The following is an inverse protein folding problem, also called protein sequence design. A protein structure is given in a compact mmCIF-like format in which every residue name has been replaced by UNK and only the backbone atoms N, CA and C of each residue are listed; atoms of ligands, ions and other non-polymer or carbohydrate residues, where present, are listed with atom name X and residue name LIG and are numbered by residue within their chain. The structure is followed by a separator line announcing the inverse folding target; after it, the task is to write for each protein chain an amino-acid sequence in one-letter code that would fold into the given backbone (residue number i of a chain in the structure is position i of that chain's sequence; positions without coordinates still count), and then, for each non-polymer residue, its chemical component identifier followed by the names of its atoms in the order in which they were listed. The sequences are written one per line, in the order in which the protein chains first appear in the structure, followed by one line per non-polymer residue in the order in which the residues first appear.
data_IF_771427146241
#
_entry.id   IF_771427146241
#
_cell.length_a   1.000
_cell.length_b   1.000
_cell.length_c   1.000
_cell.angle_alpha   90.00
_cell.angle_beta   90.00
_cell.angle_gamma   90.00
#
_symmetry.space_group_name_H-M   'P 1'
#
loop_
_entity.id
_entity.type
_entity.pdbx_description
1 polymer ?
#
# COMPACT_ATOMS: atom_id res chain seq x y z
N UNK A 1 37.54 38.38 34.16
CA UNK A 1 37.83 36.09 34.37
C UNK A 1 36.58 35.91 35.10
N UNK A 2 35.79 34.91 34.89
CA UNK A 2 35.76 34.05 33.38
C UNK A 2 34.51 33.70 33.40
N UNK A 3 33.95 33.82 31.98
CA UNK A 3 32.43 33.65 32.11
C UNK A 3 32.42 32.88 30.51
N UNK A 4 32.25 31.38 31.11
CA UNK A 4 31.77 30.55 29.81
C UNK A 4 31.47 29.11 30.69
N UNK A 5 30.73 28.33 29.53
CA UNK A 5 30.34 27.18 29.96
C UNK A 5 28.43 27.25 30.24
N UNK A 6 27.67 26.49 29.05
CA UNK A 6 27.65 25.79 27.98
C UNK A 6 26.29 25.99 27.14
N UNK A 7 26.49 26.24 25.80
CA UNK A 7 25.50 26.45 25.01
C UNK A 7 24.82 25.16 24.28
N UNK A 8 25.87 24.25 24.70
CA UNK A 8 25.79 23.24 23.49
C UNK A 8 24.94 21.65 24.18
N UNK A 9 24.27 21.85 24.89
CA UNK A 9 23.43 20.73 25.32
C UNK A 9 21.66 20.87 24.80
N UNK A 10 21.04 21.84 24.20
CA UNK A 10 19.99 22.08 23.65
C UNK A 10 20.06 21.90 22.13
N UNK A 11 20.82 21.72 20.84
CA UNK A 11 20.70 21.17 19.90
C UNK A 11 20.71 19.73 19.88
N UNK A 12 21.06 19.28 21.04
CA UNK A 12 21.28 17.25 20.39
C UNK A 12 19.94 16.65 21.27
N UNK A 13 18.98 17.36 21.93
CA UNK A 13 17.93 17.07 22.51
C UNK A 13 16.59 17.23 21.20
N UNK A 14 16.68 18.28 20.80
CA UNK A 14 15.57 18.50 19.21
C UNK A 14 15.90 17.35 18.41
N UNK A 15 17.41 16.54 18.06
CA UNK A 15 17.14 15.93 17.09
C UNK A 15 16.55 14.20 17.70
N UNK A 16 16.38 14.03 19.01
CA UNK A 16 15.69 13.13 19.45
C UNK A 16 13.96 13.09 19.24
N UNK A 17 13.76 14.04 19.03
CA UNK A 17 12.10 13.87 18.92
C UNK A 17 11.67 13.85 17.46
N UNK A 18 10.95 12.19 17.63
CA UNK A 18 9.77 11.91 16.76
C UNK A 18 9.73 11.62 15.07
N UNK A 19 10.73 10.28 15.04
CA UNK A 19 10.31 9.49 13.80
C UNK A 19 9.85 8.39 14.62
N UNK A 20 8.94 7.85 13.61
CA UNK A 20 8.55 6.39 14.36
C UNK A 20 10.06 5.22 13.99
N UNK A 21 10.29 4.91 14.28
CA UNK A 21 11.30 3.50 14.02
C UNK A 21 11.03 2.96 12.84
N UNK A 22 12.06 3.01 11.74
CA UNK A 22 11.96 2.43 10.48
C UNK A 22 11.92 0.72 10.79
N UNK A 23 12.01 0.11 11.79
CA UNK A 23 11.87 -1.15 12.14
C UNK A 23 10.00 -1.09 12.18
N UNK A 24 9.27 -0.28 12.91
CA UNK A 24 7.84 -0.47 13.58
C UNK A 24 7.55 -0.08 11.80
N UNK A 25 8.02 1.20 10.82
CA UNK A 25 7.25 1.23 9.77
C UNK A 25 7.45 -0.04 8.99
N UNK A 26 8.52 -0.82 8.80
CA UNK A 26 8.85 -2.12 8.19
C UNK A 26 7.70 -3.03 8.50
N UNK A 27 7.92 -3.25 9.70
CA UNK A 27 6.43 -4.21 11.12
C UNK A 27 5.22 -3.59 9.83
N UNK A 28 4.61 -2.85 10.09
CA UNK A 28 3.47 -2.47 10.03
C UNK A 28 3.14 -2.70 8.07
N UNK A 29 4.28 -2.15 7.27
CA UNK A 29 4.19 -2.60 6.16
C UNK A 29 4.12 -4.23 5.31
N UNK A 30 4.84 -4.94 6.23
CA UNK A 30 5.27 -6.73 5.83
C UNK A 30 3.67 -7.29 6.54
N UNK A 31 2.58 -7.01 7.53
CA UNK A 31 1.25 -7.20 8.08
C UNK A 31 0.46 -6.86 7.27
N UNK A 32 0.52 -5.43 6.68
CA UNK A 32 -0.24 -4.89 5.40
C UNK A 32 0.06 -5.86 4.58
N UNK A 33 0.79 -6.80 3.58
CA UNK A 33 0.92 -7.27 2.92
C UNK A 33 0.53 -8.77 3.10
N UNK A 34 0.87 -9.28 4.62
CA UNK A 34 0.47 -10.49 4.81
C UNK A 34 -1.51 -10.74 5.04
N UNK A 35 -1.74 -9.44 5.38
CA UNK A 35 -3.08 -9.56 5.63
C UNK A 35 -3.73 -9.21 4.18
N UNK A 36 -3.35 -8.21 3.32
CA UNK A 36 -3.39 -7.88 1.87
C UNK A 36 -3.64 -9.31 1.11
N UNK A 37 -2.08 -9.96 1.34
CA UNK A 37 -2.68 -11.36 0.53
C UNK A 37 -3.65 -12.48 1.17
N UNK A 38 -3.63 -12.68 2.94
CA UNK A 38 -4.87 -13.19 3.05
C UNK A 38 -6.00 -13.31 2.72
N UNK A 39 -6.42 -11.65 2.47
CA UNK A 39 -7.87 -11.53 2.27
C UNK A 39 -7.69 -12.02 0.46
N UNK A 40 -6.99 -11.47 -0.18
CA UNK A 40 -6.58 -11.73 -1.58
C UNK A 40 -7.17 -13.29 -2.21
N UNK A 41 -6.25 -14.58 -0.89
CA UNK A 41 -6.79 -16.21 -1.46
C UNK A 41 -8.35 -16.34 -1.06
N UNK A 42 -8.88 -15.43 -0.47
CA UNK A 42 -10.42 -15.18 -0.35
C UNK A 42 -11.04 -15.15 -1.61
N UNK A 43 -10.25 -13.72 -2.29
CA UNK A 43 -11.11 -13.13 -3.31
C UNK A 43 -11.44 -14.47 -4.39
N UNK A 44 -9.83 -14.80 -4.76
CA UNK A 44 -9.64 -15.58 -5.40
C UNK A 44 -10.24 -16.76 -5.26
N UNK A 45 -10.76 -17.41 -4.28
CA UNK A 45 -11.55 -18.56 -3.77
C UNK A 45 -12.85 -18.53 -4.39
N UNK A 46 -13.19 -17.33 -3.84
CA UNK A 46 -14.83 -16.44 -4.07
C UNK A 46 -14.97 -16.86 -6.16
N UNK A 47 -13.92 -15.71 -6.63
CA UNK A 47 -14.08 -15.72 -8.10
C UNK A 47 -14.35 -17.16 -8.86
N UNK A 48 -13.23 -18.01 -8.38
CA UNK A 48 -13.15 -18.90 -8.94
C UNK A 48 -14.46 -20.21 -8.79
N UNK A 49 -14.93 -20.01 -7.55
CA UNK A 49 -16.26 -20.55 -7.04
C UNK A 49 -17.58 -20.26 -8.20
N UNK A 50 -17.34 -18.41 -8.46
CA UNK A 50 -18.17 -17.87 -9.49
C UNK A 50 -17.94 -17.79 -10.95
N UNK A 51 -17.09 -19.10 -11.33
CA UNK A 51 -16.57 -19.34 -12.64
C UNK A 51 -15.41 -18.49 -13.21
N UNK A 52 -14.29 -18.42 -12.53
CA UNK A 52 -13.10 -17.81 -12.62
C UNK A 52 -12.59 -19.27 -12.80
N UNK A 53 -11.55 -19.39 -14.36
CA UNK A 53 -11.06 -20.53 -14.79
C UNK A 53 -9.52 -20.75 -13.77
N UNK A 54 -10.08 -22.04 -13.09
CA UNK A 54 -8.48 -22.77 -12.49
C UNK A 54 -7.59 -22.74 -13.23
N UNK A 55 -6.51 -22.31 -12.11
CA UNK A 55 -4.88 -21.97 -13.17
C UNK A 55 -4.89 -20.66 -13.77
N UNK A 56 -6.10 -19.60 -13.73
CA UNK A 56 -5.65 -18.40 -14.09
C UNK A 56 -4.88 -17.67 -13.68
N UNK A 57 -4.08 -17.64 -14.23
CA UNK A 57 -2.20 -16.98 -13.50
C UNK A 57 -2.48 -15.76 -12.48
N UNK A 58 -2.80 -15.11 -13.03
CA UNK A 58 -3.48 -13.74 -12.32
C UNK A 58 -4.07 -13.93 -10.86
N UNK A 59 -4.81 -14.95 -10.43
CA UNK A 59 -5.68 -15.57 -9.48
C UNK A 59 -4.77 -16.37 -8.61
N UNK A 60 -3.42 -16.55 -8.83
CA UNK A 60 -2.77 -17.40 -8.43
C UNK A 60 -1.76 -16.58 -7.25
N UNK A 61 -1.26 -17.69 -6.22
CA UNK A 61 -1.06 -17.29 -5.44
C UNK A 61 0.34 -16.49 -5.58
N UNK A 62 1.39 -16.99 -6.00
CA UNK A 62 2.83 -16.35 -6.44
C UNK A 62 2.33 -15.01 -6.84
N UNK A 63 1.53 -14.79 -8.14
CA UNK A 63 1.50 -13.64 -8.67
C UNK A 63 0.96 -12.60 -8.34
N UNK A 64 -0.30 -12.91 -7.71
CA UNK A 64 -0.99 -11.64 -7.03
C UNK A 64 -0.36 -11.50 -5.56
N UNK A 65 0.37 -11.79 -5.08
CA UNK A 65 1.57 -11.87 -3.89
C UNK A 65 2.27 -11.07 -4.42
N UNK A 66 3.26 -11.55 -4.97
CA UNK A 66 4.04 -10.59 -5.81
C UNK A 66 3.86 -9.06 -6.29
N UNK A 67 2.68 -9.12 -7.02
CA UNK A 67 1.93 -7.40 -7.43
C UNK A 67 1.08 -6.66 -6.15
N UNK A 68 1.07 -8.11 -5.07
CA UNK A 68 0.51 -6.89 -3.83
C UNK A 68 1.68 -6.45 -3.29
N UNK A 69 2.90 -6.90 -2.77
CA UNK A 69 4.12 -6.62 -2.64
C UNK A 69 4.28 -5.33 -3.28
N UNK A 70 4.74 -5.48 -4.03
CA UNK A 70 4.53 -4.42 -5.02
C UNK A 70 3.87 -3.37 -5.58
N UNK A 71 2.80 -3.04 -5.46
CA UNK A 71 1.77 -2.47 -5.14
C UNK A 71 1.90 -1.45 -3.70
N UNK A 72 2.40 -2.60 -2.67
CA UNK A 72 2.27 -1.74 -1.68
C UNK A 72 3.64 -1.14 -1.04
N UNK A 73 4.88 -1.35 -1.82
CA UNK A 73 5.61 -0.59 -2.16
C UNK A 73 5.74 0.78 -2.25
N UNK A 74 5.68 0.66 -4.12
CA UNK A 74 5.06 2.04 -4.86
C UNK A 74 4.58 2.51 -4.13
N UNK A 75 3.34 2.50 -3.61
CA UNK A 75 2.17 3.68 -2.69
C UNK A 75 2.53 3.74 -1.53
N UNK A 76 3.34 3.18 -0.58
CA UNK A 76 4.19 3.59 0.30
C UNK A 76 5.23 4.78 -0.32
N UNK A 77 6.26 4.53 -1.28
CA UNK A 77 7.00 5.63 -1.87
C UNK A 77 6.44 6.80 -2.52
N UNK A 78 5.16 6.80 -2.82
CA UNK A 78 4.18 7.89 -3.24
C UNK A 78 3.23 8.69 -2.15
N UNK A 79 3.36 7.98 -1.32
CA UNK A 79 3.09 8.44 0.41
C UNK A 79 4.18 9.39 0.90
N UNK A 80 5.07 8.89 0.56
CA UNK A 80 6.70 9.59 1.40
C UNK A 80 6.85 10.50 0.38
N UNK A 81 6.79 10.60 -0.71
CA UNK A 81 6.53 11.90 -1.86
C UNK A 81 5.88 13.16 -1.70
N UNK A 82 4.56 12.70 -1.37
CA UNK A 82 3.36 13.24 -0.31
C UNK A 82 3.36 14.23 0.24
N UNK A 83 3.79 12.98 1.43
CA UNK A 83 3.48 14.03 2.79
C UNK A 83 5.27 14.59 2.45
N UNK A 84 6.14 14.50 2.18
CA UNK A 84 7.37 15.53 2.23
C UNK A 84 7.18 16.93 1.60
N UNK A 85 6.50 16.74 0.00
CA UNK A 85 6.36 17.68 -0.76
C UNK A 85 4.96 18.61 -0.92
N UNK A 86 3.95 18.01 0.02
CA UNK A 86 3.02 18.53 0.11
C UNK A 86 2.07 19.22 1.38
N UNK A 87 1.67 20.69 1.46
CA UNK A 87 1.50 21.68 2.40
C UNK A 87 0.05 20.92 3.13
N UNK A 88 -0.63 20.31 2.09
CA UNK A 88 -2.14 19.49 3.23
C UNK A 88 -1.97 18.08 2.33
N UNK A 89 -0.85 17.31 2.97
CA UNK A 89 -1.11 15.53 2.33
C UNK A 89 -2.32 14.82 2.50
N UNK A 90 -3.02 14.75 3.46
CA UNK A 90 -4.60 14.15 3.62
C UNK A 90 -5.57 14.31 2.50
N UNK A 91 -5.78 15.96 1.51
CA UNK A 91 -6.37 16.15 0.96
C UNK A 91 -6.36 15.43 -0.36
N UNK A 92 -4.94 15.44 -0.81
CA UNK A 92 -4.41 15.21 -1.52
C UNK A 92 -4.27 13.35 -2.11
N UNK A 93 -3.75 12.68 -0.61
CA UNK A 93 -4.12 10.97 -0.33
C UNK A 93 -5.85 11.30 -1.10
N UNK A 94 -6.86 11.62 -0.05
CA UNK A 94 -8.48 11.35 -0.29
C UNK A 94 -8.54 11.75 -2.35
N UNK A 95 -7.71 12.63 -3.15
CA UNK A 95 -8.34 12.35 -4.57
C UNK A 95 -7.18 11.13 -5.22
N UNK A 96 -6.09 11.33 -4.69
CA UNK A 96 -4.88 10.27 -5.55
C UNK A 96 -5.04 9.05 -5.50
N UNK A 97 -6.18 8.67 -4.58
CA UNK A 97 -6.64 7.27 -3.78
C UNK A 97 -7.35 6.34 -4.97
N UNK A 98 -8.44 7.40 -5.30
CA UNK A 98 -9.77 6.74 -6.37
C UNK A 98 -8.91 7.35 -7.20
N UNK A 99 -8.33 8.03 -7.71
CA UNK A 99 -7.88 8.81 -9.29
C UNK A 99 -6.96 7.01 -9.32
N UNK A 100 -5.58 6.71 -9.05
CA UNK A 100 -4.71 5.95 -8.85
C UNK A 100 -5.81 4.56 -8.58
N UNK A 101 -6.78 4.36 -7.96
CA UNK A 101 -7.59 3.06 -8.01
C UNK A 101 -8.70 2.93 -9.20
N UNK A 102 -9.08 3.65 -10.09
CA UNK A 102 -9.45 4.00 -11.37
C UNK A 102 -8.71 3.27 -12.45
N UNK A 103 -7.35 4.23 -12.29
CA UNK A 103 -6.55 3.72 -13.40
C UNK A 103 -5.82 2.33 -12.95
N UNK A 104 -5.89 1.69 -11.99
CA UNK A 104 -5.42 0.56 -11.66
C UNK A 104 -6.05 -0.26 -12.23
N UNK A 105 -7.60 -0.32 -12.99
CA UNK A 105 -8.03 -1.35 -13.11
C UNK A 105 -8.39 -1.18 -14.67
N UNK A 106 -7.67 -0.53 -15.63
CA UNK A 106 -7.27 -0.21 -16.49
C UNK A 106 -7.07 -1.49 -17.32
N UNK A 107 -5.72 -2.25 -16.68
CA UNK A 107 -5.22 -3.76 -17.09
C UNK A 107 -5.83 -4.81 -16.85
N UNK A 108 -7.40 -4.21 -15.94
CA UNK A 108 -8.28 -5.54 -15.80
C UNK A 108 -9.04 -5.10 -16.81
N UNK A 109 -9.36 -4.61 -17.20
CA UNK A 109 -10.49 -4.08 -18.11
C UNK A 109 -9.74 -4.41 -19.59
N UNK A 110 -8.61 -3.87 -19.88
CA UNK A 110 -7.74 -4.60 -21.19
C UNK A 110 -7.60 -5.49 -21.27
N UNK A 111 -7.49 -6.22 -19.71
CA UNK A 111 -7.80 -8.18 -19.94
C UNK A 111 -8.98 -8.55 -20.25
N UNK A 112 -10.04 -8.48 -19.79
CA UNK A 112 -11.35 -8.77 -20.00
C UNK A 112 -11.84 -8.62 -21.03
N UNK A 113 -11.90 -7.65 -22.11
CA UNK A 113 -11.44 -7.07 -23.57
C UNK A 113 -10.61 -7.58 -24.08
N UNK A 114 -9.25 -7.65 -24.56
CA UNK A 114 -8.65 -8.18 -25.15
C UNK A 114 -8.46 -9.84 -25.29
N UNK A 115 -8.63 -10.37 -23.39
CA UNK A 115 -8.39 -11.40 -23.40
C UNK A 115 -7.11 -11.97 -23.98
N UNK A 116 -5.17 -11.54 -23.33
CA UNK A 116 -4.73 -12.11 -24.33
C UNK A 116 -3.77 -12.44 -23.06
N UNK A 117 -4.54 -13.03 -22.23
CA UNK A 117 -4.34 -14.18 -21.40
C UNK A 117 -4.68 -15.21 -21.55
N UNK A 118 -4.63 -16.49 -21.17
CA UNK A 118 -5.33 -17.65 -21.10
C UNK A 118 -5.95 -17.75 -20.00
N UNK A 119 -7.30 -18.00 -20.22
CA UNK A 119 -8.36 -18.43 -19.00
C UNK A 119 -8.92 -16.95 -18.29
N UNK A 120 -8.67 -15.75 -18.91
CA UNK A 120 -9.55 -14.68 -18.75
C UNK A 120 -11.13 -14.61 -19.36
N UNK A 121 -11.39 -14.72 -17.73
CA UNK A 121 -13.19 -14.63 -17.68
C UNK A 121 -13.74 -13.64 -17.06
N UNK A 122 -14.68 -12.98 -17.26
CA UNK A 122 -15.70 -12.13 -16.37
C UNK A 122 -15.61 -12.06 -14.40
N UNK A 123 -15.81 -13.09 -14.33
CA UNK A 123 -15.17 -13.43 -12.75
C UNK A 123 -13.88 -13.25 -12.33
N UNK A 124 -13.17 -13.70 -13.28
CA UNK A 124 -11.21 -13.73 -13.18
C UNK A 124 -10.95 -11.85 -12.90
N UNK A 125 -11.94 -11.29 -14.10
CA UNK A 125 -11.23 -10.19 -14.19
C UNK A 125 -12.09 -9.44 -13.11
N UNK A 126 -13.10 -9.46 -12.48
CA UNK A 126 -13.37 -9.04 -11.61
C UNK A 126 -13.31 -9.26 -10.19
N UNK A 127 -12.75 -10.46 -10.23
CA UNK A 127 -11.72 -10.88 -8.67
C UNK A 127 -10.11 -9.88 -8.94
N UNK A 128 -10.10 -9.65 -10.02
CA UNK A 128 -8.62 -8.73 -9.75
C UNK A 128 -9.22 -7.66 -9.44
N UNK A 129 -10.12 -6.80 -10.43
CA UNK A 129 -10.47 -5.51 -9.84
C UNK A 129 -10.90 -5.52 -8.10
N UNK A 130 -11.50 -6.36 -7.54
CA UNK A 130 -11.57 -6.24 -6.11
C UNK A 130 -10.53 -6.69 -5.18
N UNK A 131 -9.59 -7.02 -6.16
CA UNK A 131 -8.17 -7.43 -4.96
C UNK A 131 -7.28 -5.89 -5.01
N UNK A 132 -7.29 -5.23 -6.06
CA UNK A 132 -7.13 -4.23 -6.08
C UNK A 132 -7.65 -3.00 -4.97
N UNK A 133 -8.83 -3.33 -4.64
CA UNK A 133 -9.71 -2.57 -4.17
C UNK A 133 -8.82 -3.07 -2.62
N UNK A 134 -9.10 -4.29 -2.28
CA UNK A 134 -8.37 -4.86 -0.89
C UNK A 134 -7.31 -4.08 -0.84
N UNK A 135 -5.82 -4.29 -1.63
CA UNK A 135 -4.84 -3.61 -1.50
C UNK A 135 -4.94 -2.24 -0.87
N UNK A 136 -5.43 -1.59 -1.55
CA UNK A 136 -6.05 0.02 -1.40
C UNK A 136 -6.27 0.07 -0.23
N UNK A 137 -7.43 -0.36 0.38
CA UNK A 137 -8.03 -0.40 1.63
C UNK A 137 -7.81 -0.97 2.71
N UNK A 138 -6.08 -1.87 2.56
CA UNK A 138 -5.79 -2.16 3.63
C UNK A 138 -4.38 -1.40 4.03
N UNK A 139 -3.78 -1.01 2.85
CA UNK A 139 -2.37 -0.12 2.13
C UNK A 139 -2.40 0.96 3.08
N UNK A 140 -3.87 1.95 2.45
CA UNK A 140 -3.68 3.33 2.44
C UNK A 140 -3.62 3.51 4.57
N UNK A 141 -4.43 3.22 5.14
CA UNK A 141 -4.60 3.15 6.66
C UNK A 141 -3.05 2.72 7.13
N UNK A 142 -2.31 2.09 6.81
CA UNK A 142 -1.24 1.25 7.10
C UNK A 142 0.31 2.70 6.68
N UNK A 143 -0.18 2.88 5.88
CA UNK A 143 0.60 4.64 5.36
C UNK A 143 0.43 5.24 6.55
N UNK A 144 -0.88 5.98 6.31
CA UNK A 144 -0.85 6.65 7.77
C UNK A 144 -0.46 5.74 9.07
N UNK A 145 -0.50 5.17 9.24
CA UNK A 145 -0.30 4.95 10.72
C UNK A 145 1.09 4.87 10.93
N UNK A 146 1.86 4.29 9.75
CA UNK A 146 3.23 4.47 9.49
C UNK A 146 4.20 5.61 9.57
N UNK A 147 3.54 6.61 9.09
CA UNK A 147 3.83 7.95 8.85
C UNK A 147 3.54 8.73 9.82
N UNK A 148 2.80 8.69 10.85
CA UNK A 148 2.84 9.46 12.46
C UNK A 148 3.74 9.50 13.30
N UNK A 149 3.74 10.82 13.47
CA UNK A 149 4.96 10.90 14.67
C UNK A 149 5.30 10.29 15.79
N UNK A 150 6.40 9.84 15.99
CA UNK A 150 6.22 8.79 17.77
C UNK A 150 5.87 10.27 18.98
N UNK A 151 4.62 10.17 19.40
CA UNK A 151 4.11 11.41 20.08
C UNK A 151 4.87 10.57 21.19
N UNK A 152 5.52 11.22 22.23
CA UNK A 152 6.00 10.50 23.58
C UNK A 152 4.68 10.37 24.37
N UNK A 153 4.28 9.24 24.93
CA UNK A 153 3.49 9.16 25.69
C UNK A 153 3.73 8.94 26.97
#
# INVERSE_FOLDING_TARGET
MTTQTHTTQTHTLDHAAGRVPVALTGLVLVLAVIVAVAVNVVVAWVARGAGATPGFPPLTVPVFGAFTLVGVLVGWAGWRIIEHRSARPGRLLGWLVPVVGLLSFVPDVALGLLRFIPGATWPGVLGLMVMHVVVIVIAVPAYLIAGRPATSR
#
